data_IF_039712322088
#
_entry.id   IF_039712322088
#
_cell.length_a   1.000
_cell.length_b   1.000
_cell.length_c   1.000
_cell.angle_alpha   90.00
_cell.angle_beta   90.00
_cell.angle_gamma   90.00
#
_symmetry.space_group_name_H-M   'P 1'
#
loop_
_entity.id
_entity.type
_entity.pdbx_description
1 polymer ?
#
# COMPACT_ATOMS: atom_id res chain seq x y z
N UNK A 1 -31.49 6.21 -17.32
CA UNK A 1 -29.79 6.60 -16.83
C UNK A 1 -28.83 7.49 -15.86
N UNK A 2 -28.71 7.10 -14.71
CA UNK A 2 -27.72 7.69 -13.91
C UNK A 2 -26.79 9.10 -14.20
N UNK A 3 -26.68 9.56 -14.15
CA UNK A 3 -25.90 11.19 -14.14
C UNK A 3 -24.64 10.67 -13.81
N UNK A 4 -23.77 11.24 -14.47
CA UNK A 4 -22.06 10.99 -13.77
C UNK A 4 -21.85 11.37 -12.06
N UNK A 5 -22.24 12.27 -11.68
CA UNK A 5 -22.57 12.49 -10.12
C UNK A 5 -23.37 11.78 -9.64
N UNK A 6 -24.52 11.19 -9.84
CA UNK A 6 -24.82 9.96 -9.11
C UNK A 6 -23.85 8.46 -9.11
N UNK A 7 -23.53 8.59 -9.89
CA UNK A 7 -22.60 7.03 -10.35
C UNK A 7 -21.31 7.50 -9.10
N UNK A 8 -20.93 8.02 -9.33
CA UNK A 8 -19.74 8.25 -8.56
C UNK A 8 -20.11 8.28 -6.78
N UNK A 9 -21.29 9.09 -6.58
CA UNK A 9 -21.58 8.38 -5.01
C UNK A 9 -22.23 7.16 -4.90
N UNK A 10 -22.60 6.32 -5.79
CA UNK A 10 -23.31 5.00 -5.31
C UNK A 10 -21.54 4.58 -5.54
N UNK A 11 -20.79 4.53 -6.16
CA UNK A 11 -19.35 3.86 -6.16
C UNK A 11 -18.56 4.46 -4.86
N UNK A 12 -18.78 5.62 -4.42
CA UNK A 12 -18.08 5.96 -3.10
C UNK A 12 -18.80 5.23 -2.28
N UNK A 13 -20.45 5.47 -1.68
CA UNK A 13 -20.56 4.57 -0.97
C UNK A 13 -20.42 3.34 -0.55
N UNK A 14 -20.21 2.24 -1.37
CA UNK A 14 -19.93 1.08 -2.21
C UNK A 14 -18.62 0.49 -1.37
N UNK A 15 -17.71 1.38 -1.87
CA UNK A 15 -16.50 1.06 -1.54
C UNK A 15 -16.09 1.53 -0.19
N UNK A 16 -16.85 2.42 0.37
CA UNK A 16 -16.64 3.23 1.67
C UNK A 16 -17.17 1.67 2.72
N UNK A 17 -17.79 1.76 2.33
CA UNK A 17 -18.38 0.30 3.16
C UNK A 17 -17.72 -0.87 3.30
N UNK A 18 -17.26 -0.79 2.03
CA UNK A 18 -16.75 -2.09 1.86
C UNK A 18 -15.70 -2.34 2.52
N UNK A 19 -14.94 -1.35 2.59
CA UNK A 19 -13.59 -1.05 3.18
C UNK A 19 -13.66 -0.38 4.56
N UNK A 20 -14.80 -0.72 5.28
CA UNK A 20 -14.98 0.08 6.65
C UNK A 20 -14.48 -0.71 7.27
N UNK A 21 -13.13 -1.19 7.82
CA UNK A 21 -12.29 -1.76 8.66
C UNK A 21 -13.49 -2.11 10.11
N UNK A 22 -13.38 -3.14 10.25
CA UNK A 22 -14.45 -4.27 11.59
C UNK A 22 -13.49 -3.41 12.83
N UNK A 23 -14.06 -3.06 13.84
CA UNK A 23 -13.39 -3.01 15.33
C UNK A 23 -13.73 -4.39 15.58
N UNK A 24 -12.20 -4.91 15.55
CA UNK A 24 -11.58 -6.50 16.67
C UNK A 24 -11.02 -5.78 17.59
N UNK A 25 -11.33 -6.94 18.65
CA UNK A 25 -10.62 -6.42 19.61
C UNK A 25 -9.34 -7.08 19.92
N UNK A 26 -8.61 -6.52 20.45
CA UNK A 26 -6.76 -6.78 20.62
C UNK A 26 -6.88 -8.78 21.07
N UNK A 27 -7.73 -8.46 22.42
CA UNK A 27 -7.59 -10.13 22.80
C UNK A 27 -8.38 -11.44 21.54
N UNK A 28 -8.91 -10.81 20.60
CA UNK A 28 -9.69 -11.75 19.94
C UNK A 28 -8.56 -12.03 19.02
N UNK A 29 -7.93 -10.93 18.67
CA UNK A 29 -6.59 -11.15 17.64
C UNK A 29 -6.05 -11.92 18.46
N UNK A 30 -4.98 -11.82 19.73
CA UNK A 30 -4.03 -12.81 20.54
C UNK A 30 -4.85 -14.05 20.61
N UNK A 31 -5.80 -14.71 20.90
CA UNK A 31 -6.59 -15.65 21.39
C UNK A 31 -6.62 -16.42 19.55
N UNK A 32 -6.82 -15.94 18.61
CA UNK A 32 -6.47 -16.29 16.97
C UNK A 32 -5.37 -16.67 16.99
N UNK A 33 -4.25 -15.57 16.98
CA UNK A 33 -2.63 -15.93 17.04
C UNK A 33 -2.14 -17.04 17.57
N UNK A 34 -3.03 -17.11 19.18
CA UNK A 34 -2.35 -18.33 20.07
C UNK A 34 -2.77 -19.66 19.52
N UNK A 35 -3.79 -19.53 19.10
CA UNK A 35 -5.10 -20.84 18.19
C UNK A 35 -4.00 -21.71 16.73
N UNK A 36 -3.49 -20.22 15.91
CA UNK A 36 -2.92 -20.86 14.77
C UNK A 36 -1.84 -21.68 14.81
N UNK A 37 -1.17 -21.35 16.04
CA UNK A 37 0.51 -21.78 16.21
C UNK A 37 1.29 -21.87 15.02
N UNK A 38 1.66 -20.87 14.53
CA UNK A 38 1.95 -20.21 13.18
C UNK A 38 3.42 -20.49 13.80
N UNK A 39 4.36 -21.07 12.24
CA UNK A 39 6.18 -20.92 13.17
C UNK A 39 7.02 -19.64 13.37
N UNK A 40 7.40 -20.13 13.97
CA UNK A 40 8.25 -18.93 14.36
C UNK A 40 9.50 -18.80 13.84
N UNK A 41 10.31 -17.48 13.13
CA UNK A 41 11.44 -17.65 12.77
C UNK A 41 12.53 -17.84 13.84
N UNK A 42 13.56 -18.41 13.36
CA UNK A 42 14.91 -18.16 14.04
C UNK A 42 15.20 -16.73 14.65
N UNK A 43 15.82 -16.93 15.91
CA UNK A 43 16.15 -15.48 16.62
C UNK A 43 17.18 -14.32 15.88
N UNK A 44 18.29 -15.15 15.08
CA UNK A 44 19.15 -14.28 14.40
C UNK A 44 18.74 -13.55 13.41
N UNK A 45 17.33 -14.28 12.32
CA UNK A 45 16.38 -13.64 11.10
C UNK A 45 15.75 -13.05 11.66
N UNK A 46 15.04 -13.09 12.78
CA UNK A 46 14.41 -11.61 13.28
C UNK A 46 15.07 -10.46 13.80
N UNK A 47 16.46 -10.71 14.13
CA UNK A 47 17.54 -9.66 14.55
C UNK A 47 17.84 -9.11 13.14
N UNK A 48 17.76 -9.85 12.15
CA UNK A 48 18.27 -9.22 10.55
C UNK A 48 17.29 -8.51 10.25
N UNK A 49 15.61 -8.79 10.35
CA UNK A 49 14.75 -8.25 9.67
C UNK A 49 14.64 -7.06 10.25
N UNK A 50 15.05 -7.23 11.76
CA UNK A 50 14.24 -5.63 12.03
C UNK A 50 15.80 -4.47 12.22
N UNK A 51 16.80 -4.66 11.71
CA UNK A 51 17.84 -4.23 11.50
C UNK A 51 17.70 -3.14 10.77
N UNK A 52 18.63 -1.86 10.23
CA UNK A 52 17.98 -0.84 9.62
C UNK A 52 18.35 -0.89 8.49
N UNK A 53 17.51 -0.72 7.16
CA UNK A 53 17.72 -0.41 5.57
C UNK A 53 19.39 -0.29 5.24
N UNK A 54 19.80 -0.49 4.51
CA UNK A 54 21.19 0.09 4.16
C UNK A 54 20.96 0.57 2.66
N UNK A 55 22.23 1.59 2.52
CA UNK A 55 21.82 2.46 1.29
C UNK A 55 22.04 1.06 -0.16
N UNK A 56 22.44 0.15 -0.27
CA UNK A 56 22.46 -1.00 -0.87
C UNK A 56 20.95 -1.44 -1.13
N UNK A 57 20.44 -1.98 -0.19
CA UNK A 57 18.63 -2.79 -0.19
C UNK A 57 18.15 -1.41 -1.15
N UNK A 58 18.04 -0.23 -0.57
CA UNK A 58 17.40 1.28 -0.84
C UNK A 58 17.48 1.34 -2.26
N UNK A 59 19.10 0.97 -2.74
CA UNK A 59 19.34 1.44 -4.41
C UNK A 59 19.12 -0.13 -5.11
N UNK A 60 18.86 -1.48 -4.67
CA UNK A 60 18.95 -2.05 -5.22
C UNK A 60 16.85 -2.19 -4.95
N UNK A 61 16.28 -2.05 -4.89
CA UNK A 61 14.60 -1.48 -4.41
C UNK A 61 14.42 -0.34 -5.37
N UNK A 62 15.27 0.38 -5.83
CA UNK A 62 14.51 1.78 -6.47
C UNK A 62 14.99 1.16 -7.64
N UNK A 63 16.10 0.16 -8.08
CA UNK A 63 16.19 -0.45 -9.37
C UNK A 63 15.32 -1.25 -9.75
N UNK A 64 14.67 -2.31 -8.84
CA UNK A 64 13.57 -3.34 -9.29
C UNK A 64 12.67 -2.76 -9.55
N UNK A 65 12.40 -1.36 -9.57
CA UNK A 65 10.89 -0.81 -9.51
C UNK A 65 10.57 -0.97 -10.66
N UNK A 66 9.29 -0.80 -11.08
CA UNK A 66 8.86 -1.61 -12.73
C UNK A 66 8.87 0.44 -13.29
N UNK A 67 9.02 0.24 -14.70
CA UNK A 67 8.55 1.69 -15.31
C UNK A 67 7.39 1.62 -15.94
N UNK A 68 6.47 2.50 -15.83
CA UNK A 68 5.43 3.12 -16.97
C UNK A 68 4.35 2.99 -16.31
N UNK A 69 4.30 2.73 -14.40
CA UNK A 69 3.05 2.43 -13.64
C UNK A 69 2.68 4.04 -13.48
N UNK A 70 1.42 3.59 -13.09
CA UNK A 70 0.17 4.97 -12.51
C UNK A 70 0.62 5.22 -11.33
N UNK A 71 1.23 6.17 -11.03
CA UNK A 71 1.55 7.21 -9.67
C UNK A 71 0.34 7.28 -8.96
N UNK A 72 0.63 7.38 -7.57
CA UNK A 72 -0.33 7.59 -6.69
C UNK A 72 -0.67 9.20 -6.77
N UNK A 73 -1.46 9.59 -5.45
CA UNK A 73 -1.76 11.06 -4.99
C UNK A 73 -1.01 11.67 -5.43
N UNK A 74 0.58 11.85 -5.28
CA UNK A 74 1.41 12.67 -5.41
C UNK A 74 2.00 12.92 -6.78
N UNK A 75 1.45 12.00 -7.44
CA UNK A 75 2.08 12.04 -9.29
C UNK A 75 3.11 11.72 -9.45
N UNK A 76 4.29 11.11 -8.64
CA UNK A 76 5.30 10.70 -8.92
C UNK A 76 5.40 9.52 -8.90
N UNK A 77 6.26 9.08 -10.36
CA UNK A 77 6.07 7.74 -10.76
C UNK A 77 7.45 7.22 -10.36
N UNK A 78 7.92 5.77 -10.53
CA UNK A 78 9.17 5.44 -10.07
C UNK A 78 10.09 5.38 -10.64
N UNK A 79 10.05 6.07 -11.95
CA UNK A 79 10.95 6.85 -12.71
C UNK A 79 11.80 8.03 -11.94
N UNK A 80 10.72 8.97 -11.46
CA UNK A 80 11.10 9.57 -10.87
C UNK A 80 12.22 9.67 -9.87
N UNK A 81 12.47 8.88 -9.17
CA UNK A 81 13.09 8.52 -7.88
C UNK A 81 14.22 7.69 -8.18
N UNK A 82 14.11 6.68 -9.27
CA UNK A 82 15.32 6.37 -10.28
C UNK A 82 16.29 7.45 -10.84
N UNK A 83 15.14 8.36 -11.36
CA UNK A 83 15.81 9.55 -12.18
C UNK A 83 16.87 10.33 -11.41
N UNK A 84 16.24 10.83 -10.31
CA UNK A 84 16.85 12.11 -9.13
C UNK A 84 17.37 10.53 -7.45
N UNK A 85 17.83 9.29 -7.94
CA UNK A 85 19.10 8.80 -6.86
C UNK A 85 19.86 8.97 -6.21
N UNK A 86 20.70 9.90 -6.50
CA UNK A 86 22.01 10.46 -6.04
C UNK A 86 21.45 11.83 -4.84
N UNK A 87 20.31 12.60 -5.41
CA UNK A 87 19.72 13.59 -4.88
C UNK A 87 18.71 12.87 -3.68
N UNK A 88 17.80 12.02 -4.01
CA UNK A 88 16.81 11.30 -3.30
C UNK A 88 17.20 10.38 -2.12
N UNK A 89 18.29 9.53 -2.22
CA UNK A 89 18.70 8.27 -1.74
C UNK A 89 18.74 8.47 -0.48
N UNK A 90 19.61 9.60 0.51
CA UNK A 90 19.86 9.93 1.60
C UNK A 90 18.33 10.55 2.62
N UNK A 91 18.06 10.65 1.84
CA UNK A 91 16.56 11.30 2.53
C UNK A 91 15.31 10.30 3.03
N UNK A 92 15.59 9.13 1.50
CA UNK A 92 14.59 8.36 1.81
C UNK A 92 14.79 7.21 2.59
N UNK A 93 16.15 6.85 2.76
CA UNK A 93 16.78 5.80 3.38
C UNK A 93 16.27 6.69 4.85
N UNK A 94 17.02 7.80 5.38
CA UNK A 94 16.08 8.40 6.52
C UNK A 94 15.13 8.20 7.06
N UNK A 95 13.86 8.60 6.32
CA UNK A 95 12.31 8.41 6.23
C UNK A 95 12.00 6.77 6.75
N UNK A 96 12.70 6.08 5.63
CA UNK A 96 12.42 4.74 5.68
C UNK A 96 12.77 3.96 7.39
N UNK A 97 14.10 4.18 7.65
CA UNK A 97 14.92 3.65 8.60
C UNK A 97 13.81 4.58 10.09
N UNK A 98 13.39 5.97 10.32
CA UNK A 98 12.63 6.11 10.98
C UNK A 98 11.71 6.07 11.46
N UNK A 99 10.57 5.76 9.82
CA UNK A 99 9.34 4.66 10.44
C UNK A 99 9.43 3.44 11.06
N UNK A 100 10.83 2.20 10.41
CA UNK A 100 11.55 1.33 10.96
C UNK A 100 11.53 1.64 13.14
N UNK A 101 12.05 2.49 13.11
CA UNK A 101 12.78 2.51 14.57
C UNK A 101 11.26 3.49 15.45
N UNK A 102 10.94 3.79 14.51
CA UNK A 102 9.31 4.55 15.61
C UNK A 102 7.97 3.90 15.48
N UNK A 103 7.90 3.10 14.79
CA UNK A 103 6.41 2.25 14.19
C UNK A 103 5.63 3.47 13.18
N UNK A 104 6.08 4.30 12.76
CA UNK A 104 5.19 5.15 12.73
C UNK A 104 5.38 5.44 11.47
N UNK A 105 4.42 5.37 10.24
CA UNK A 105 3.96 5.79 8.85
C UNK A 105 3.68 7.12 8.37
N UNK A 106 4.14 7.75 6.98
CA UNK A 106 3.41 9.08 7.23
C UNK A 106 2.23 8.93 6.64
N UNK A 107 1.38 9.51 6.62
CA UNK A 107 0.13 9.90 6.22
C UNK A 107 0.00 9.49 4.80
N UNK A 108 0.90 10.13 4.11
CA UNK A 108 0.99 10.05 2.84
C UNK A 108 0.89 8.29 2.53
N UNK A 109 1.61 7.59 2.72
CA UNK A 109 1.33 6.46 2.36
C UNK A 109 0.25 5.78 2.86
N UNK A 110 -0.42 5.89 3.55
CA UNK A 110 -1.99 5.79 3.62
C UNK A 110 -2.78 6.39 2.50
N UNK A 111 -2.45 6.83 2.34
CA UNK A 111 -3.70 7.92 0.65
C UNK A 111 -3.00 7.43 -0.58
N UNK A 112 -4.47 6.87 -0.96
CA UNK A 112 -4.67 6.05 -2.45
C UNK A 112 -5.69 6.66 -3.65
N UNK A 113 -5.19 6.52 -4.52
CA UNK A 113 -6.62 6.49 -5.58
C UNK A 113 -7.07 5.47 -5.71
N UNK A 114 -8.60 5.76 -5.47
CA UNK A 114 -8.59 3.94 -6.29
C UNK A 114 -9.55 4.43 -7.51
N UNK A 115 -9.26 3.52 -8.25
CA UNK A 115 -9.41 3.24 -10.07
C UNK A 115 -10.59 1.88 -10.33
N UNK A 116 -11.65 1.73 -11.20
CA UNK A 116 -12.55 0.54 -10.90
C UNK A 116 -11.93 0.07 -12.16
N UNK A 117 -12.24 -1.32 -12.08
CA UNK A 117 -11.43 -2.09 -13.88
C UNK A 117 -12.61 -3.23 -13.53
N UNK A 118 -13.69 -2.83 -14.87
CA UNK A 118 -14.73 -3.98 -14.76
C UNK A 118 -14.39 -5.15 -15.08
N UNK A 119 -14.88 -5.91 -14.66
CA UNK A 119 -14.72 -7.42 -14.87
C UNK A 119 -14.76 -7.84 -16.30
N UNK A 120 -14.24 -8.55 -16.93
CA UNK A 120 -14.41 -9.31 -18.76
C UNK A 120 -15.66 -10.17 -18.58
N UNK A 121 -16.06 -9.64 -19.50
CA UNK A 121 -17.77 -10.85 -20.03
C UNK A 121 -18.79 -10.57 -18.68
N UNK A 122 -18.80 -9.34 -17.88
CA UNK A 122 -19.90 -9.27 -16.64
C UNK A 122 -20.41 -7.97 -16.76
N UNK A 123 -22.06 -7.59 -16.35
CA UNK A 123 -22.82 -6.77 -16.48
C UNK A 123 -22.17 -5.62 -15.78
N UNK A 124 -22.42 -4.53 -16.73
CA UNK A 124 -21.48 -3.05 -16.19
C UNK A 124 -22.44 -2.28 -14.93
N UNK A 125 -24.15 -2.70 -14.61
CA UNK A 125 -25.05 -2.15 -14.24
C UNK A 125 -24.60 -2.57 -12.98
N UNK A 126 -24.06 -3.95 -12.37
CA UNK A 126 -23.84 -4.44 -11.27
C UNK A 126 -22.30 -3.68 -10.50
N UNK A 127 -22.28 -2.99 -9.79
CA UNK A 127 -21.05 -2.39 -9.03
C UNK A 127 -19.68 -3.20 -8.26
N UNK A 128 -20.55 -4.57 -7.89
CA UNK A 128 -19.54 -5.69 -7.68
C UNK A 128 -18.66 -6.06 -8.75
N UNK A 129 -18.95 -6.14 -9.86
CA UNK A 129 -18.49 -6.47 -11.26
C UNK A 129 -17.13 -5.56 -11.23
N UNK A 130 -17.06 -4.87 -10.62
CA UNK A 130 -15.75 -3.53 -10.82
C UNK A 130 -14.83 -4.18 -9.93
N UNK A 131 -13.18 -4.06 -10.05
CA UNK A 131 -12.42 -4.43 -9.45
C UNK A 131 -11.67 -2.82 -8.90
N UNK A 132 -11.42 -3.00 -7.67
CA UNK A 132 -10.64 -1.61 -6.91
C UNK A 132 -9.44 -2.21 -7.38
N UNK A 133 -8.58 -1.15 -7.56
CA UNK A 133 -7.24 -0.81 -8.05
C UNK A 133 -6.81 0.60 -7.23
N UNK A 134 -6.29 -0.03 -5.77
CA UNK A 134 -5.75 1.17 -5.15
C UNK A 134 -4.16 1.63 -5.64
N UNK A 135 -4.15 2.74 -5.98
CA UNK A 135 -2.51 3.58 -6.48
C UNK A 135 -1.84 4.33 -5.31
N UNK A 136 -1.15 3.55 -4.92
CA UNK A 136 -0.62 4.57 -3.56
C UNK A 136 0.83 5.04 -4.43
N UNK A 137 1.27 6.10 -3.75
CA UNK A 137 2.75 6.71 -3.82
C UNK A 137 3.78 5.68 -4.06
N UNK A 138 4.93 5.91 -4.96
CA UNK A 138 6.07 4.97 -4.96
C UNK A 138 7.32 4.91 -3.66
N UNK A 139 6.97 6.10 -3.16
CA UNK A 139 8.33 6.05 -2.12
C UNK A 139 8.03 5.06 -0.92
#
# INVERSE_FOLDING_TARGET
>A
CYGSGEKKKIVREYYESLYHQKKVQEEEIQQYLQKANLPRIPKDVETMLDANITMMELTEALKRQNNGKAPGPDGLPAEFYIKFEETLSIPLLEVMNEVLTKKEIPKTWTEAYITLILKEGTDQQQIKNYRPISLLNSD
#
